data_IF_727639895682
#
_entry.id   IF_727639895682
#
_cell.length_a   1.000
_cell.length_b   1.000
_cell.length_c   1.000
_cell.angle_alpha   90.00
_cell.angle_beta   90.00
_cell.angle_gamma   90.00
#
_symmetry.space_group_name_H-M   'P 1'
#
loop_
_entity.id
_entity.type
_entity.pdbx_description
1 polymer ?
#
# COMPACT_ATOMS: atom_id res chain seq x y z
N UNK A 1 -21.51 18.47 -12.21
CA UNK A 1 -20.54 19.04 -10.74
C UNK A 1 -20.64 18.55 -9.71
N UNK A 2 -19.70 18.21 -9.03
CA UNK A 2 -19.10 17.45 -7.56
C UNK A 2 -19.49 17.90 -6.77
N UNK A 3 -19.95 19.47 -6.84
CA UNK A 3 -21.13 19.81 -5.58
C UNK A 3 -22.64 19.74 -5.23
N UNK A 4 -22.77 18.74 -5.59
CA UNK A 4 -24.55 18.34 -5.30
C UNK A 4 -24.91 17.99 -3.71
N UNK A 5 -25.27 18.85 -3.47
CA UNK A 5 -25.36 18.78 -1.56
C UNK A 5 -26.13 17.29 -1.40
N UNK A 6 -25.30 16.65 -0.60
CA UNK A 6 -25.49 14.75 -0.45
C UNK A 6 -24.79 14.04 -0.85
N UNK A 7 -24.45 14.51 -1.92
CA UNK A 7 -23.50 13.35 -2.37
C UNK A 7 -22.66 12.49 -1.60
N UNK A 8 -22.62 11.69 -1.74
CA UNK A 8 -20.74 11.40 -0.83
C UNK A 8 -19.76 11.40 -1.58
N UNK A 9 -18.77 11.86 -1.23
CA UNK A 9 -17.24 11.61 -2.14
C UNK A 9 -16.76 10.14 -2.05
N UNK A 10 -15.98 10.12 -3.07
CA UNK A 10 -15.07 8.73 -2.93
C UNK A 10 -14.51 9.00 -1.78
N UNK A 11 -14.04 9.66 -0.95
CA UNK A 11 -13.24 9.11 -0.27
C UNK A 11 -13.88 8.75 1.56
N UNK A 12 -15.36 9.25 1.61
CA UNK A 12 -16.44 8.81 2.26
C UNK A 12 -17.08 7.44 2.14
N UNK A 13 -16.75 7.26 0.67
CA UNK A 13 -17.47 5.83 0.44
C UNK A 13 -16.63 4.72 0.82
N UNK A 14 -15.19 5.07 0.37
CA UNK A 14 -13.82 4.56 0.62
C UNK A 14 -13.88 4.03 2.25
N UNK A 15 -14.03 5.28 2.86
CA UNK A 15 -14.32 4.87 4.42
C UNK A 15 -15.29 4.55 4.98
N UNK A 16 -16.37 4.16 4.53
CA UNK A 16 -17.59 3.77 4.83
C UNK A 16 -17.30 2.23 4.63
N UNK A 17 -16.59 1.74 3.38
CA UNK A 17 -16.52 0.20 2.67
C UNK A 17 -15.45 -0.15 4.02
N UNK A 18 -14.39 0.59 4.10
CA UNK A 18 -13.28 -0.15 5.29
C UNK A 18 -14.13 0.15 6.60
N UNK A 19 -14.94 0.96 7.40
CA UNK A 19 -15.34 0.25 8.13
C UNK A 19 -16.71 -0.68 8.38
N UNK A 20 -17.06 -0.51 7.19
CA UNK A 20 -17.90 -2.39 6.88
C UNK A 20 -17.58 -3.41 7.16
N UNK A 21 -16.22 -3.81 6.31
CA UNK A 21 -15.26 -4.25 5.95
C UNK A 21 -14.52 -5.00 6.86
N UNK A 22 -13.90 -3.59 8.21
CA UNK A 22 -13.67 -4.19 9.97
C UNK A 22 -14.45 -4.72 10.62
N UNK A 23 -15.60 -3.89 10.30
CA UNK A 23 -17.06 -4.68 11.01
C UNK A 23 -17.18 -6.13 10.67
N UNK A 24 -17.40 -6.46 9.54
CA UNK A 24 -17.69 -7.77 9.29
C UNK A 24 -16.29 -8.78 9.50
N UNK A 25 -15.46 -8.06 9.55
CA UNK A 25 -14.23 -9.50 9.85
C UNK A 25 -14.54 -9.29 11.89
N UNK A 26 -14.51 -8.11 12.08
CA UNK A 26 -15.06 -8.60 13.82
C UNK A 26 -16.23 -9.33 13.93
N UNK A 27 -17.26 -9.27 13.60
CA UNK A 27 -18.70 -9.98 13.50
C UNK A 27 -18.32 -11.52 13.33
N UNK A 28 -17.01 -12.00 12.16
CA UNK A 28 -16.56 -13.50 12.16
C UNK A 28 -15.93 -13.85 13.24
N UNK A 29 -15.16 -13.41 13.48
CA UNK A 29 -14.02 -13.68 14.54
C UNK A 29 -15.20 -13.83 15.83
N UNK A 30 -15.90 -12.68 16.29
CA UNK A 30 -16.39 -12.62 17.56
C UNK A 30 -17.55 -13.89 17.27
N UNK A 31 -18.07 -14.38 16.19
CA UNK A 31 -18.79 -15.80 16.11
C UNK A 31 -18.17 -16.36 16.31
N UNK A 32 -16.73 -17.13 16.45
CA UNK A 32 -15.97 -18.39 16.61
C UNK A 32 -15.25 -18.11 18.36
N UNK A 33 -15.28 -16.98 19.05
CA UNK A 33 -14.74 -16.31 19.75
C UNK A 33 -15.93 -17.19 21.20
N UNK A 34 -15.32 -17.70 22.15
CA UNK A 34 -15.86 -17.72 23.64
C UNK A 34 -15.84 -17.97 24.93
N UNK A 35 -16.87 -16.83 25.27
CA UNK A 35 -17.80 -16.88 24.94
C UNK A 35 -17.96 -15.46 23.91
N UNK A 36 -19.33 -16.33 22.52
CA UNK A 36 -19.69 -15.12 21.60
C UNK A 36 -19.58 -13.78 21.81
N UNK A 37 -18.79 -12.85 21.47
CA UNK A 37 -18.84 -11.76 21.33
C UNK A 37 -19.94 -10.79 20.80
N UNK A 38 -20.63 -10.04 21.62
CA UNK A 38 -21.98 -8.86 20.55
C UNK A 38 -21.92 -7.86 21.36
N UNK A 39 -22.95 -6.71 20.58
CA UNK A 39 -22.92 -5.36 20.74
C UNK A 39 -21.96 -4.77 20.60
N UNK A 40 -21.64 -3.75 21.45
CA UNK A 40 -20.64 -3.17 22.07
C UNK A 40 -18.81 -3.60 22.23
N UNK A 41 -18.75 -5.17 22.50
CA UNK A 41 -17.14 -5.94 22.02
C UNK A 41 -17.51 -5.91 20.50
N UNK A 42 -18.38 -6.50 19.62
CA UNK A 42 -18.24 -6.26 18.56
C UNK A 42 -17.40 -4.86 17.61
N UNK A 43 -18.09 -4.31 17.97
CA UNK A 43 -17.50 -2.41 17.73
C UNK A 43 -16.15 -2.23 18.14
N UNK A 44 -15.85 -2.65 19.40
CA UNK A 44 -14.35 -2.44 19.98
C UNK A 44 -13.46 -3.07 19.45
N UNK A 45 -14.20 -4.85 18.84
CA UNK A 45 -13.14 -5.24 17.79
C UNK A 45 -12.99 -4.93 16.28
N UNK A 46 -13.90 -4.75 15.86
CA UNK A 46 -13.94 -3.88 14.54
C UNK A 46 -13.50 -2.63 14.90
N UNK A 47 -13.36 -1.37 15.94
CA UNK A 47 -11.77 -0.81 16.04
C UNK A 47 -10.58 -1.30 15.83
N UNK A 48 -10.77 -2.07 16.32
CA UNK A 48 -9.03 -2.86 16.95
C UNK A 48 -8.45 -3.96 15.25
N UNK A 49 -9.69 -4.82 14.64
CA UNK A 49 -9.20 -4.71 13.28
C UNK A 49 -8.77 -3.80 12.59
N UNK A 50 -9.77 -2.55 12.77
CA UNK A 50 -9.31 -0.95 11.88
C UNK A 50 -7.95 -0.54 11.89
N UNK A 51 -7.17 -1.04 13.20
CA UNK A 51 -5.78 -0.27 13.99
C UNK A 51 -4.91 -1.36 13.03
N UNK A 52 -5.42 -3.02 12.93
CA UNK A 52 -4.45 -3.61 12.42
C UNK A 52 -4.59 -3.39 10.90
N UNK A 53 -5.63 -2.75 10.32
CA UNK A 53 -5.59 -3.15 8.91
C UNK A 53 -4.48 -1.24 8.35
N UNK A 54 -4.76 -0.48 9.30
CA UNK A 54 -3.35 0.59 9.42
C UNK A 54 -1.92 0.19 9.19
N UNK A 55 -2.07 -0.61 10.54
CA UNK A 55 -0.51 -0.91 10.51
C UNK A 55 -0.18 -2.18 9.93
N UNK A 56 -0.77 -3.12 8.95
CA UNK A 56 -0.39 -3.67 7.42
C UNK A 56 -0.81 -2.71 6.15
N UNK A 57 -1.43 -1.38 6.25
CA UNK A 57 -0.88 -0.92 5.28
C UNK A 57 0.74 0.07 5.48
N UNK A 58 0.92 0.18 7.08
CA UNK A 58 2.05 1.25 7.20
C UNK A 58 3.55 0.57 6.63
N UNK A 59 3.57 -1.29 6.89
CA UNK A 59 4.25 -2.29 6.85
C UNK A 59 4.18 -2.45 5.32
N UNK A 60 3.38 -2.66 4.83
CA UNK A 60 3.04 -2.60 2.84
C UNK A 60 4.26 -1.47 2.49
N UNK A 61 4.07 -0.36 3.72
CA UNK A 61 5.54 0.62 2.50
C UNK A 61 6.68 0.69 2.86
N UNK A 62 7.18 -0.38 3.36
CA UNK A 62 8.67 -1.30 3.57
C UNK A 62 8.86 -1.27 2.33
N UNK A 63 10.60 -1.78 2.55
CA UNK A 63 11.38 -1.97 1.30
C UNK A 63 10.80 -3.37 0.42
N UNK A 64 9.25 -4.01 0.85
CA UNK A 64 8.69 -4.98 -0.26
C UNK A 64 8.26 -4.24 -1.34
N UNK A 65 7.74 -5.19 -2.75
CA UNK A 65 6.49 -4.56 -3.66
C UNK A 65 4.88 -4.17 -3.28
N UNK A 66 5.01 -3.78 -2.14
CA UNK A 66 3.54 -3.24 -1.56
C UNK A 66 3.13 -4.83 -0.79
N UNK A 67 3.83 -5.99 -0.95
CA UNK A 67 3.56 -6.78 0.02
C UNK A 67 3.65 -7.07 1.35
N UNK A 68 2.53 -7.75 1.92
CA UNK A 68 3.09 -7.72 3.91
C UNK A 68 3.62 -9.45 3.51
N UNK A 69 5.07 -9.51 4.23
CA UNK A 69 5.41 -10.65 4.46
C UNK A 69 4.77 -11.69 5.42
N UNK A 70 4.63 -12.88 4.95
CA UNK A 70 4.20 -13.79 6.15
C UNK A 70 4.25 -13.77 7.92
N UNK A 71 5.60 -13.71 7.70
CA UNK A 71 5.27 -13.40 9.31
C UNK A 71 4.97 -11.82 10.13
N UNK A 72 4.66 -10.73 9.38
CA UNK A 72 3.79 -9.72 9.14
C UNK A 72 2.66 -9.84 9.16
N UNK A 73 2.12 -10.29 8.49
CA UNK A 73 0.79 -10.81 8.42
C UNK A 73 0.24 -12.10 9.41
N UNK A 74 1.10 -12.54 10.11
CA UNK A 74 0.52 -13.72 10.88
C UNK A 74 0.39 -12.89 12.45
N UNK A 75 1.89 -12.06 12.57
CA UNK A 75 1.67 -10.83 13.65
C UNK A 75 0.16 -10.24 14.11
N UNK A 76 -0.05 -9.55 12.43
CA UNK A 76 -1.14 -8.43 12.59
C UNK A 76 -2.48 -9.44 12.86
N UNK A 77 -2.62 -10.82 12.48
CA UNK A 77 -3.68 -11.45 11.96
C UNK A 77 -3.04 -12.98 12.04
N UNK A 78 -2.99 -13.08 13.17
CA UNK A 78 -3.13 -14.78 13.50
C UNK A 78 -3.94 -15.84 13.19
N UNK A 79 -3.54 -16.55 12.73
CA UNK A 79 -4.50 -17.92 12.37
C UNK A 79 -5.19 -18.70 13.69
N UNK A 80 -4.33 -18.71 14.82
CA UNK A 80 -4.96 -19.40 16.06
C UNK A 80 -6.40 -18.62 16.61
N UNK A 81 -6.29 -17.36 16.10
CA UNK A 81 -7.60 -16.70 16.88
C UNK A 81 -8.41 -16.34 16.08
N UNK A 82 -8.33 -17.18 14.68
CA UNK A 82 -9.41 -16.85 13.29
C UNK A 82 -9.67 -15.53 12.91
N UNK A 83 -8.03 -14.60 13.14
CA UNK A 83 -7.97 -13.09 12.30
C UNK A 83 -7.86 -13.65 11.25
N UNK A 84 -6.79 -14.16 10.26
CA UNK A 84 -6.45 -14.50 9.26
C UNK A 84 -7.34 -15.27 8.37
N UNK A 85 -8.35 -16.50 8.79
CA UNK A 85 -8.94 -16.88 8.04
C UNK A 85 -10.24 -15.70 7.73
N UNK A 86 -10.84 -15.06 8.74
CA UNK A 86 -11.55 -13.96 8.29
C UNK A 86 -11.20 -13.01 7.84
N UNK A 87 -10.05 -12.22 7.59
CA UNK A 87 -9.78 -11.31 6.63
C UNK A 87 -9.63 -12.04 5.55
N UNK A 88 -9.15 -12.89 5.02
CA UNK A 88 -9.05 -13.69 3.84
C UNK A 88 -10.54 -13.88 3.25
N UNK A 89 -11.08 -14.29 4.54
CA UNK A 89 -12.64 -14.77 3.50
C UNK A 89 -13.74 -13.07 3.01
N UNK A 90 -13.06 -11.98 3.93
CA UNK A 90 -13.77 -11.02 3.61
C UNK A 90 -13.15 -9.95 2.94
N UNK A 91 -11.98 -10.82 1.85
CA UNK A 91 -11.12 -10.42 0.61
C UNK A 91 -10.98 -9.23 1.12
N UNK A 92 -10.23 -8.47 2.33
CA UNK A 92 -9.81 -7.40 2.47
C UNK A 92 -7.77 -7.47 2.22
N UNK A 93 -7.54 -8.61 2.20
CA UNK A 93 -5.94 -9.58 1.97
C UNK A 93 -6.27 -10.37 0.93
N UNK A 94 -5.85 -10.43 0.45
CA UNK A 94 -5.29 -11.43 -0.81
C UNK A 94 -3.68 -12.25 -0.89
N UNK A 95 -3.71 -13.45 -1.02
CA UNK A 95 -2.12 -13.75 -0.94
C UNK A 95 -1.34 -13.40 -2.57
N UNK A 96 -0.28 -13.33 -2.61
CA UNK A 96 0.45 -12.39 -3.25
C UNK A 96 2.20 -13.04 -3.48
N UNK A 97 2.36 -13.54 -4.12
CA UNK A 97 3.57 -14.09 -4.20
C UNK A 97 4.09 -15.21 -3.08
N UNK A 98 5.15 -14.21 -2.40
CA UNK A 98 5.35 -15.27 -0.83
C UNK A 98 4.56 -14.78 -0.03
N UNK A 99 4.00 -13.63 -0.21
CA UNK A 99 2.96 -12.42 1.47
C UNK A 99 1.47 -12.67 0.83
N UNK A 100 1.25 -11.45 1.48
CA UNK A 100 -0.15 -10.53 1.24
C UNK A 100 -0.13 -9.43 0.56
N UNK A 101 -1.25 -8.74 -0.04
CA UNK A 101 -1.17 -7.71 -0.28
C UNK A 101 -3.09 -7.55 -0.26
N UNK A 102 -3.37 -5.93 -0.12
CA UNK A 102 -4.65 -5.35 -0.22
C UNK A 102 -5.29 -5.95 -1.29
N UNK A 103 -6.56 -6.76 -1.63
CA UNK A 103 -7.27 -7.59 -2.51
C UNK A 103 -7.39 -6.17 -3.94
N UNK A 104 -8.09 -5.44 -3.23
CA UNK A 104 -8.47 -3.96 -3.52
C UNK A 104 -7.38 -2.81 -4.05
N UNK A 105 -6.97 -2.87 -4.75
CA UNK A 105 -5.53 -1.62 -5.05
C UNK A 105 -6.03 -0.11 -4.87
N UNK A 106 -7.29 0.38 -5.01
CA UNK A 106 -7.53 1.69 -4.84
C UNK A 106 -7.95 1.44 -3.33
N UNK A 107 -8.67 0.24 -3.10
CA UNK A 107 -8.41 1.02 -1.05
C UNK A 107 -7.11 1.06 -0.55
N UNK A 108 -6.27 -0.46 -0.81
CA UNK A 108 -4.89 -0.20 -0.69
C UNK A 108 -4.09 1.02 -0.82
N UNK A 109 -4.00 1.39 -1.85
CA UNK A 109 -3.33 2.68 -2.08
C UNK A 109 -4.02 4.19 -1.24
N UNK A 110 -5.37 3.91 -1.31
CA UNK A 110 -6.00 5.24 -0.20
C UNK A 110 -5.69 4.59 1.14
N UNK A 111 -5.49 3.37 2.16
CA UNK A 111 -4.99 3.25 3.28
C UNK A 111 -3.82 3.48 3.02
N UNK A 112 -2.69 3.26 2.25
CA UNK A 112 -1.50 3.37 2.63
C UNK A 112 -0.98 4.95 2.29
N UNK A 113 -1.63 6.10 1.42
CA UNK A 113 -1.46 7.32 1.51
C UNK A 113 -1.84 7.84 2.61
N UNK A 114 -2.77 7.23 3.33
CA UNK A 114 -2.25 7.94 4.63
C UNK A 114 -1.32 7.85 5.55
N UNK A 115 -0.90 6.64 5.25
CA UNK A 115 0.18 7.02 6.69
C UNK A 115 1.89 7.34 5.18
N UNK A 116 1.75 7.46 4.55
CA UNK A 116 2.66 8.01 3.43
C UNK A 116 3.90 8.97 4.17
N UNK A 117 5.02 9.12 3.90
CA UNK A 117 6.02 10.31 3.72
C UNK A 117 5.91 10.62 2.76
N UNK A 118 5.04 11.82 2.20
CA UNK A 118 5.16 11.95 0.70
C UNK A 118 6.60 12.68 0.46
N UNK A 119 6.93 13.70 1.54
CA UNK A 119 8.38 13.92 1.22
C UNK A 119 9.25 13.25 0.76
N UNK A 120 9.55 12.01 1.83
CA UNK A 120 10.77 11.13 1.37
C UNK A 120 9.79 10.04 0.00
N UNK A 121 8.78 9.93 -0.11
CA UNK A 121 8.32 9.37 -2.03
C UNK A 121 8.76 10.06 -2.74
N UNK A 122 8.10 11.59 -2.65
CA UNK A 122 8.53 12.59 -4.20
C UNK A 122 10.31 12.24 -3.75
N UNK A 123 10.80 12.64 -3.11
CA UNK A 123 12.18 12.62 -3.02
C UNK A 123 12.40 11.57 -3.85
N UNK A 124 12.79 10.15 -3.51
CA UNK A 124 13.11 9.10 -4.39
C UNK A 124 12.06 8.72 -5.36
N UNK A 125 10.88 9.35 -5.69
CA UNK A 125 10.42 8.94 -7.09
C UNK A 125 11.18 10.03 -7.81
N UNK A 126 11.61 11.27 -7.53
CA UNK A 126 11.92 12.45 -8.60
C UNK A 126 13.63 12.11 -8.85
N UNK A 127 14.38 11.59 -7.86
CA UNK A 127 15.94 11.22 -7.98
C UNK A 127 15.96 10.19 -8.03
N UNK A 128 15.47 8.76 -8.21
CA UNK A 128 15.84 7.62 -8.59
C UNK A 128 16.19 7.89 -10.13
N UNK A 129 14.88 8.54 -10.83
CA UNK A 129 14.47 8.87 -12.24
C UNK A 129 15.93 9.58 -12.61
N UNK A 130 16.10 10.27 -11.82
CA UNK A 130 17.49 11.16 -12.09
C UNK A 130 18.86 10.65 -11.88
N UNK A 131 19.02 10.12 -10.88
CA UNK A 131 20.52 8.57 -10.60
C UNK A 131 20.38 8.16 -11.40
N UNK A 132 19.00 7.85 -12.59
CA UNK A 132 19.14 6.83 -13.86
C UNK A 132 18.89 7.25 -15.32
N UNK A 133 19.51 8.74 -15.48
CA UNK A 133 19.52 9.98 -15.94
C UNK A 133 20.47 10.69 -16.31
N UNK A 134 21.87 10.32 -16.68
CA UNK A 134 22.30 10.92 -17.72
C UNK A 134 23.64 10.43 -17.71
N UNK A 135 24.01 9.68 -19.69
CA UNK A 135 24.92 9.91 -20.04
C UNK A 135 25.10 10.48 -20.95
N UNK A 136 24.98 11.71 -21.22
CA UNK A 136 24.89 12.60 -22.06
C UNK A 136 25.74 14.32 -21.43
N UNK A 137 26.65 14.13 -21.18
CA UNK A 137 27.49 15.18 -21.33
C UNK A 137 29.43 14.90 -21.21
N UNK A 138 29.72 13.93 -21.97
CA UNK A 138 31.24 13.25 -21.88
C UNK A 138 31.53 13.28 -23.47
N UNK A 139 32.47 13.89 -24.12
CA UNK A 139 32.95 13.98 -25.14
C UNK A 139 33.32 12.94 -26.04
N UNK A 140 32.82 13.08 -27.31
CA UNK A 140 32.90 11.03 -27.48
C UNK A 140 34.38 11.03 -28.07
N UNK A 141 34.65 9.73 -27.10
CA UNK A 141 35.98 8.98 -27.66
C UNK A 141 36.03 8.19 -28.96
N UNK A 142 37.10 8.19 -29.74
CA UNK A 142 37.32 7.98 -30.66
C UNK A 142 37.27 6.07 -31.35
N UNK A 143 36.48 6.13 -31.59
CA UNK A 143 36.28 4.61 -32.42
C UNK A 143 37.18 3.95 -32.73
N UNK A 144 37.82 2.97 -31.92
CA UNK A 144 38.74 1.85 -32.65
C UNK A 144 38.52 0.67 -32.59
N UNK A 145 38.67 -0.32 -33.75
CA UNK A 145 38.03 -1.79 -33.93
C UNK A 145 39.36 -2.45 -33.20
N UNK A 146 38.99 -3.27 -32.50
CA UNK A 146 39.46 -4.90 -32.05
C UNK A 146 38.92 -5.55 -31.26
N UNK A 147 38.27 -7.03 -31.52
CA UNK A 147 38.01 -7.75 -30.27
C UNK A 147 38.54 -8.31 -29.36
N UNK A 148 38.29 -8.74 -28.25
CA UNK A 148 38.25 -9.04 -27.05
C UNK A 148 37.20 -10.06 -26.27
N UNK A 149 36.69 -11.30 -26.25
CA UNK A 149 35.85 -11.59 -25.41
C UNK A 149 35.82 -11.39 -24.03
N UNK A 150 35.13 -10.76 -23.39
CA UNK A 150 35.07 -10.18 -21.82
C UNK A 150 34.01 -10.88 -21.62
N UNK A 151 33.97 -11.63 -19.87
CA UNK A 151 32.91 -11.84 -19.64
C UNK A 151 32.02 -11.32 -19.11
N UNK A 152 30.62 -12.02 -19.24
CA UNK A 152 29.33 -10.97 -18.70
C UNK A 152 29.47 -10.35 -17.43
N UNK A 153 30.14 -9.46 -17.44
CA UNK A 153 30.26 -8.26 -16.14
C UNK A 153 28.64 -7.84 -16.08
N UNK A 154 28.31 -8.41 -15.08
CA UNK A 154 27.22 -7.06 -14.32
C UNK A 154 26.35 -5.81 -15.26
N UNK A 155 25.16 -6.71 -15.76
CA UNK A 155 24.30 -5.33 -16.24
C UNK A 155 23.70 -4.91 -15.47
N UNK A 156 24.53 -4.05 -15.15
CA UNK A 156 23.52 -2.96 -14.42
C UNK A 156 21.77 -2.81 -14.92
N UNK A 157 21.05 -2.50 -13.62
CA UNK A 157 19.70 -2.63 -13.51
C UNK A 157 19.25 -1.22 -14.57
N UNK A 158 18.99 -1.65 -15.54
CA UNK A 158 18.14 -0.85 -16.29
C UNK A 158 17.30 -0.35 -15.43
N UNK A 159 16.95 1.25 -15.13
CA UNK A 159 15.96 1.83 -14.29
C UNK A 159 14.85 1.76 -14.83
N UNK A 160 14.27 0.92 -13.84
CA UNK A 160 12.61 0.64 -13.69
C UNK A 160 12.03 1.48 -13.73
N UNK A 161 10.82 1.40 -14.49
CA UNK A 161 9.53 2.28 -14.71
C UNK A 161 9.07 2.75 -12.82
N UNK A 162 8.87 3.86 -12.03
CA UNK A 162 8.44 3.76 -10.64
C UNK A 162 7.78 2.71 -10.07
N UNK A 163 8.44 1.82 -9.47
CA UNK A 163 7.35 0.70 -8.99
C UNK A 163 5.81 0.90 -9.26
N UNK A 164 4.81 -0.06 -10.11
CA UNK A 164 3.37 0.79 -10.10
C UNK A 164 2.52 0.95 -8.87
N UNK A 165 2.93 0.11 -7.72
CA UNK A 165 2.72 0.19 -6.50
C UNK A 165 3.05 1.16 -5.96
N UNK A 166 3.88 2.22 -6.27
CA UNK A 166 4.23 3.40 -5.02
C UNK A 166 3.57 4.49 -5.93
N UNK A 167 2.41 4.58 -7.13
CA UNK A 167 2.61 5.69 -7.69
C UNK A 167 0.52 6.31 -7.01
N UNK A 168 -0.10 4.47 -7.07
CA UNK A 168 -1.33 5.29 -6.44
C UNK A 168 -1.21 6.00 -4.76
N UNK A 169 -1.01 5.15 -3.98
CA UNK A 169 -0.59 5.52 -2.14
C UNK A 169 0.04 7.19 -2.44
N UNK A 170 0.81 7.64 -3.72
CA UNK A 170 1.43 9.04 -3.41
C UNK A 170 0.68 10.05 -3.94
N UNK A 171 -0.51 9.66 -4.97
CA UNK A 171 -1.27 10.46 -5.27
C UNK A 171 -2.82 10.54 -4.34
N UNK A 172 -2.85 9.63 -3.52
CA UNK A 172 -3.63 9.59 -2.46
C UNK A 172 -3.47 10.26 -1.33
N UNK A 173 -2.11 10.45 -1.14
CA UNK A 173 -1.33 11.45 -0.08
C UNK A 173 -1.35 12.73 -0.40
N UNK A 174 -1.33 12.95 -1.99
CA UNK A 174 -1.70 14.33 -2.26
C UNK A 174 -3.24 14.68 -2.30
N UNK A 175 -4.03 14.13 -2.75
CA UNK A 175 -5.54 14.49 -2.81
C UNK A 175 -5.95 14.33 -1.02
N UNK A 176 -5.17 14.19 -0.11
CA UNK A 176 -5.80 13.70 1.38
C UNK A 176 -4.82 15.14 1.83
N UNK A 177 -3.88 15.92 1.05
CA UNK A 177 -3.18 17.34 1.88
C UNK A 177 -4.09 18.32 1.20
N UNK A 178 -4.23 18.38 0.01
CA UNK A 178 -5.21 19.46 -0.53
C UNK A 178 -6.27 19.70 0.57
N UNK A 179 -7.54 18.76 0.48
CA UNK A 179 -8.46 18.32 1.64
C UNK A 179 -8.34 18.85 2.84
N UNK A 180 -7.39 18.23 3.46
CA UNK A 180 -6.51 19.09 4.95
C UNK A 180 -6.34 20.46 4.83
N UNK A 181 -5.55 20.96 3.95
CA UNK A 181 -5.11 22.46 4.19
C UNK A 181 -6.28 23.00 3.37
N UNK A 182 -7.08 22.57 2.54
CA UNK A 182 -8.19 23.58 1.46
C UNK A 182 -7.03 24.01 0.15
N UNK A 183 -7.57 24.21 -0.58
CA UNK A 183 -6.80 24.66 -1.78
C UNK A 183 -5.92 26.22 -1.20
N UNK A 184 -5.39 25.83 -1.23
CA UNK A 184 -4.51 27.20 -1.20
C UNK A 184 -3.60 27.43 -2.50
N UNK A 185 -3.94 27.90 -3.04
CA UNK A 185 -3.75 28.49 -4.22
C UNK A 185 -4.59 29.83 -4.48
#
# INVERSE_FOLDING_TARGET
PPDVAGRPTTEEVFAAHLDLTCLRIAVRIGAEAEPRLRGAAVRRLAAKVAGQVHEAARRCLGPGQGELDRAAFEELFPWRTGWASAVLTEGLLAPAGAGYRFAHEELGDRVQGAHLDLDAALYALVHRRHADGDPADGPPAPATTAGTKEPPGDAEPRSLPVPRHRIGPVIEAMLLLERRRGSAA
#
